data_IF_424219477301
#
_entry.id   IF_424219477301
#
_cell.length_a   1.000
_cell.length_b   1.000
_cell.length_c   1.000
_cell.angle_alpha   90.00
_cell.angle_beta   90.00
_cell.angle_gamma   90.00
#
_symmetry.space_group_name_H-M   'P 1'
#
loop_
_entity.id
_entity.type
_entity.pdbx_description
1 polymer ?
#
# COMPACT_ATOMS: atom_id res chain seq x y z
N UNK A 1 1.32 45.70 -4.42
CA UNK A 1 1.55 44.39 -3.63
C UNK A 1 0.66 43.19 -3.61
N UNK A 2 0.54 42.74 -4.81
CA UNK A 2 -0.09 41.27 -4.38
C UNK A 2 0.13 40.07 -3.89
N UNK A 3 -0.75 40.03 -3.09
CA UNK A 3 -0.41 38.90 -1.79
C UNK A 3 -0.30 37.54 -2.09
N UNK A 4 0.87 37.20 -2.62
CA UNK A 4 1.21 35.75 -2.33
C UNK A 4 0.36 34.79 -2.27
N UNK A 5 -0.17 33.75 -3.39
CA UNK A 5 -1.35 33.22 -3.40
C UNK A 5 -0.68 31.88 -1.89
N UNK A 6 -1.44 31.78 -0.97
CA UNK A 6 -1.74 30.73 0.20
C UNK A 6 -1.23 29.36 -0.64
N UNK A 7 -1.92 28.96 -2.05
CA UNK A 7 -1.17 28.16 -2.44
C UNK A 7 0.18 28.17 -3.00
N UNK A 8 0.88 29.30 -3.73
CA UNK A 8 1.96 29.47 -4.21
C UNK A 8 3.11 28.85 -2.61
N UNK A 9 2.78 29.73 -1.87
CA UNK A 9 3.43 29.33 -0.78
C UNK A 9 3.62 27.72 -0.26
N UNK A 10 2.27 26.95 0.04
CA UNK A 10 2.17 25.31 0.10
C UNK A 10 2.92 24.65 -0.96
N UNK A 11 2.97 25.51 -2.40
CA UNK A 11 3.57 24.69 -3.41
C UNK A 11 5.35 24.96 -2.91
N UNK A 12 5.79 26.12 -2.85
CA UNK A 12 6.98 26.14 -2.37
C UNK A 12 7.36 25.42 -1.24
N UNK A 13 6.86 24.92 -0.22
CA UNK A 13 6.74 24.04 1.06
C UNK A 13 6.98 22.88 0.75
N UNK A 14 6.12 22.40 -0.24
CA UNK A 14 6.48 20.71 -0.84
C UNK A 14 7.54 20.71 -1.75
N UNK A 15 7.57 21.62 -2.50
CA UNK A 15 9.29 22.26 -3.93
C UNK A 15 10.58 21.99 -2.87
N UNK A 16 10.31 22.81 -1.93
CA UNK A 16 11.64 23.40 -1.21
C UNK A 16 11.82 21.65 -0.33
N UNK A 17 11.45 20.65 -0.51
CA UNK A 17 11.56 19.57 -0.05
C UNK A 17 11.84 18.31 -1.43
N UNK A 18 11.46 18.67 -2.30
CA UNK A 18 11.23 18.17 -3.62
C UNK A 18 12.27 17.48 -4.13
N UNK A 19 13.48 17.53 -3.54
CA UNK A 19 14.96 16.01 -3.97
C UNK A 19 14.76 15.17 -3.23
N UNK A 20 13.31 14.66 -2.68
CA UNK A 20 13.24 13.63 -1.59
C UNK A 20 12.11 13.54 -1.95
N UNK A 21 10.79 14.49 -1.96
CA UNK A 21 9.47 14.34 -1.66
C UNK A 21 8.81 13.63 -2.39
N UNK A 22 8.76 13.40 -3.75
CA UNK A 22 8.58 12.63 -5.04
C UNK A 22 8.73 10.81 -4.58
N UNK A 23 9.95 10.89 -4.32
CA UNK A 23 10.49 9.47 -3.80
C UNK A 23 9.42 8.85 -2.37
N UNK A 24 9.36 10.27 -1.40
CA UNK A 24 8.45 9.72 -0.49
C UNK A 24 7.39 9.19 -0.40
N UNK A 25 6.49 9.78 -1.62
CA UNK A 25 4.77 9.77 -1.68
C UNK A 25 5.30 8.18 -2.44
N UNK A 26 5.81 8.11 -3.26
CA UNK A 26 6.06 6.77 -3.85
C UNK A 26 5.98 5.41 -2.94
N UNK A 27 6.89 5.85 -2.23
CA UNK A 27 7.00 4.54 -1.41
C UNK A 27 6.02 4.71 -0.56
N UNK A 28 5.76 5.86 0.25
CA UNK A 28 4.56 5.62 1.35
C UNK A 28 2.89 4.90 0.36
N UNK A 29 2.82 5.37 -1.00
CA UNK A 29 2.01 3.96 -1.47
C UNK A 29 2.11 2.80 -1.86
N UNK A 30 3.53 2.42 -2.00
CA UNK A 30 3.75 0.94 -2.01
C UNK A 30 3.73 0.59 -0.79
N UNK A 31 4.36 1.12 0.32
CA UNK A 31 4.16 0.87 1.47
C UNK A 31 2.27 -0.17 1.87
N UNK A 32 1.51 0.68 1.62
CA UNK A 32 0.01 1.44 1.69
C UNK A 32 -0.52 0.37 0.71
N UNK A 33 -0.36 0.16 -0.37
CA UNK A 33 -0.58 -1.06 -1.33
C UNK A 33 -0.03 -2.29 -0.76
N UNK A 34 1.44 -3.02 0.12
CA UNK A 34 2.18 -3.80 0.81
C UNK A 34 0.99 -3.77 1.64
N UNK A 35 0.56 -2.71 2.88
CA UNK A 35 -0.37 -3.03 3.51
C UNK A 35 -1.49 -3.62 3.80
N UNK A 36 -2.73 -3.03 2.38
CA UNK A 36 -3.62 -3.67 2.26
C UNK A 36 -3.54 -5.00 1.76
N UNK A 37 -2.67 -5.40 0.82
CA UNK A 37 -2.25 -7.08 0.22
C UNK A 37 -2.57 -7.52 1.75
N UNK A 38 -1.57 -7.47 2.89
CA UNK A 38 -1.71 -8.03 4.13
C UNK A 38 -2.27 -8.04 4.81
N UNK A 39 -3.79 -6.99 4.86
CA UNK A 39 -4.36 -6.80 5.43
C UNK A 39 -6.20 -7.97 4.30
N UNK A 40 -5.90 -7.89 3.41
CA UNK A 40 -6.69 -9.08 2.67
C UNK A 40 -6.42 -10.15 2.99
N UNK A 41 -4.84 -10.57 2.70
CA UNK A 41 -4.50 -11.99 3.04
C UNK A 41 -4.70 -12.35 4.53
N UNK A 42 -5.08 -11.28 5.57
CA UNK A 42 -5.50 -11.60 6.75
C UNK A 42 -6.81 -12.24 6.38
N UNK A 43 -7.87 -11.15 5.68
CA UNK A 43 -8.95 -11.64 5.90
C UNK A 43 -9.63 -12.80 5.67
N UNK A 44 -8.96 -13.53 3.88
CA UNK A 44 -9.12 -14.36 3.43
C UNK A 44 -9.36 -16.01 4.58
N UNK A 45 -8.04 -15.31 5.57
CA UNK A 45 -7.96 -16.86 6.50
C UNK A 45 -9.07 -16.94 7.27
N UNK A 46 -9.61 -15.67 7.52
CA UNK A 46 -11.09 -15.80 8.34
C UNK A 46 -11.94 -17.14 8.86
N UNK A 47 -12.13 -17.93 9.59
CA UNK A 47 -13.53 -18.77 9.66
C UNK A 47 -14.10 -18.94 8.66
N UNK A 48 -14.87 -17.81 8.49
CA UNK A 48 -16.08 -17.13 7.91
C UNK A 48 -15.95 -17.51 6.24
N UNK A 49 -14.69 -16.78 5.55
CA UNK A 49 -14.04 -16.71 4.61
C UNK A 49 -13.02 -18.41 4.03
N UNK A 50 -12.71 -18.76 4.46
CA UNK A 50 -12.44 -20.16 4.52
C UNK A 50 -13.50 -21.14 5.00
N UNK A 51 -14.64 -20.97 5.27
CA UNK A 51 -15.60 -21.80 5.15
C UNK A 51 -16.38 -21.73 3.93
N UNK A 52 -16.38 -20.53 3.42
CA UNK A 52 -17.17 -20.12 2.22
C UNK A 52 -15.99 -20.55 0.87
N UNK A 53 -15.00 -20.35 1.05
CA UNK A 53 -13.88 -21.22 0.25
C UNK A 53 -14.17 -22.61 -0.43
N UNK A 54 -14.37 -23.42 0.85
CA UNK A 54 -14.64 -24.49 0.71
C UNK A 54 -15.70 -25.14 0.52
N UNK A 55 -16.96 -24.62 0.89
CA UNK A 55 -18.00 -25.16 0.89
C UNK A 55 -18.37 -24.59 -0.45
N UNK A 56 -18.07 -23.53 -0.76
CA UNK A 56 -18.53 -23.11 -2.40
C UNK A 56 -17.79 -22.64 -3.71
N UNK A 57 -16.78 -22.30 -3.53
CA UNK A 57 -16.09 -21.90 -4.02
C UNK A 57 -15.18 -23.10 -4.92
N UNK A 58 -14.60 -24.10 -4.19
CA UNK A 58 -13.87 -25.18 -4.77
C UNK A 58 -14.99 -26.30 -4.70
N UNK A 59 -16.34 -26.18 -4.46
CA UNK A 59 -17.22 -27.03 -5.06
C UNK A 59 -17.55 -26.28 -6.02
N UNK A 60 -17.71 -25.48 -7.00
CA UNK A 60 -17.97 -24.64 -8.16
C UNK A 60 -17.84 -25.82 -9.32
N UNK A 61 -18.90 -25.79 -9.95
CA UNK A 61 -18.70 -26.65 -11.25
C UNK A 61 -17.56 -26.36 -12.12
N UNK A 62 -17.58 -25.43 -12.21
CA UNK A 62 -16.27 -24.52 -12.90
C UNK A 62 -15.23 -25.04 -12.80
N UNK A 63 -15.26 -24.95 -11.17
CA UNK A 63 -13.70 -25.23 -10.62
C UNK A 63 -13.29 -26.85 -10.65
N UNK A 64 -14.35 -27.46 -10.48
CA UNK A 64 -14.31 -29.48 -11.02
C UNK A 64 -14.13 -29.85 -12.33
N UNK A 65 -14.46 -28.88 -13.15
CA UNK A 65 -14.42 -28.97 -14.50
C UNK A 65 -12.91 -28.70 -15.19
N UNK A 66 -12.77 -26.88 -14.76
CA UNK A 66 -11.47 -26.77 -15.19
C UNK A 66 -10.01 -27.13 -14.63
N UNK A 67 -10.08 -27.40 -13.57
CA UNK A 67 -9.08 -27.58 -12.14
C UNK A 67 -9.07 -29.00 -11.82
N UNK A 68 -10.32 -29.37 -11.13
CA UNK A 68 -10.09 -30.53 -10.48
C UNK A 68 -11.28 -30.84 -9.59
N UNK A 69 -11.60 -31.87 -9.22
CA UNK A 69 -12.49 -32.20 -8.27
C UNK A 69 -12.00 -32.56 -7.18
N UNK A 70 -11.00 -33.07 -6.65
CA UNK A 70 -10.28 -33.72 -5.56
C UNK A 70 -10.10 -32.32 -5.10
N UNK A 71 -11.01 -31.55 -3.48
CA UNK A 71 -10.87 -30.59 -2.41
C UNK A 71 -9.80 -30.61 -1.98
N UNK A 72 -8.97 -31.87 -1.63
CA UNK A 72 -7.26 -31.75 -0.97
C UNK A 72 -6.34 -31.52 -1.96
N UNK A 73 -6.33 -31.70 -3.59
CA UNK A 73 -5.81 -31.00 -4.44
C UNK A 73 -5.81 -29.49 -4.68
N UNK A 74 -7.35 -29.11 -4.48
CA UNK A 74 -7.72 -27.59 -4.74
C UNK A 74 -7.34 -26.73 -3.32
N UNK A 75 -7.13 -27.57 -2.19
CA UNK A 75 -7.00 -26.62 -0.95
C UNK A 75 -5.26 -26.76 -1.02
N UNK A 76 -5.01 -27.22 -1.12
CA UNK A 76 -2.76 -27.11 -1.30
C UNK A 76 -3.04 -25.96 -2.49
N UNK A 77 -3.39 -26.53 -3.48
CA UNK A 77 -3.47 -25.31 -4.35
C UNK A 77 -3.61 -23.80 -3.83
N UNK A 78 -4.55 -23.27 -3.19
CA UNK A 78 -5.47 -22.10 -2.64
C UNK A 78 -4.12 -22.04 -1.40
N UNK A 79 -3.43 -22.69 -0.63
CA UNK A 79 -2.99 -22.69 0.25
C UNK A 79 -1.45 -21.89 -0.55
N UNK A 80 -0.85 -22.59 -1.39
CA UNK A 80 0.02 -21.90 -2.38
C UNK A 80 0.08 -20.67 -2.90
N UNK A 81 -0.96 -20.48 -3.38
CA UNK A 81 -1.51 -19.21 -4.03
C UNK A 81 -1.15 -17.65 -2.71
N UNK A 82 -2.04 -18.51 -1.41
CA UNK A 82 -1.32 -17.40 -0.40
C UNK A 82 -0.61 -17.56 -0.06
N UNK A 83 0.40 -18.17 0.25
CA UNK A 83 2.07 -18.20 0.84
C UNK A 83 3.05 -17.38 -0.71
N UNK A 84 2.29 -17.81 -1.61
CA UNK A 84 3.17 -16.79 -2.89
C UNK A 84 2.61 -15.52 -2.69
N UNK A 85 1.39 -14.98 -2.38
CA UNK A 85 0.82 -13.54 -2.03
C UNK A 85 1.77 -13.06 -0.93
N UNK A 86 1.76 -13.72 0.23
CA UNK A 86 2.78 -13.62 1.57
C UNK A 86 3.99 -13.32 0.92
N UNK A 87 4.86 -14.20 0.13
CA UNK A 87 6.76 -14.57 -0.60
C UNK A 87 6.21 -13.13 -1.35
N UNK A 88 5.31 -12.20 -1.87
CA UNK A 88 5.29 -11.26 -2.64
C UNK A 88 5.24 -10.31 -1.73
N UNK A 89 4.44 -10.01 -0.25
CA UNK A 89 4.41 -8.88 0.18
C UNK A 89 5.72 -8.59 1.33
N UNK A 90 5.96 -9.78 1.71
CA UNK A 90 7.50 -10.10 2.39
C UNK A 90 8.54 -9.30 1.54
N UNK A 91 8.92 -9.98 0.24
CA UNK A 91 9.95 -9.15 -0.87
C UNK A 91 9.30 -7.57 -0.92
N UNK A 92 8.47 -7.20 -1.06
CA UNK A 92 8.48 -6.00 -0.90
C UNK A 92 8.82 -5.25 0.37
N UNK A 93 8.32 -5.42 1.82
CA UNK A 93 8.63 -5.42 2.74
C UNK A 93 9.93 -5.28 3.41
N UNK A 94 11.08 -6.56 2.46
CA UNK A 94 12.14 -6.39 2.89
C UNK A 94 13.21 -5.36 1.73
N UNK A 95 12.70 -5.07 0.50
CA UNK A 95 12.93 -3.58 -0.47
C UNK A 95 12.78 -2.57 0.86
N UNK A 96 11.39 -1.92 1.59
CA UNK A 96 11.29 -1.06 2.10
C UNK A 96 12.17 -1.12 3.48
N UNK A 97 12.66 -2.07 3.72
CA UNK A 97 12.77 -2.49 5.22
C UNK A 97 14.96 -1.67 4.90
N UNK A 98 15.58 -2.51 4.05
CA UNK A 98 16.54 -2.06 2.97
C UNK A 98 16.80 -0.75 2.85
N UNK A 99 16.03 0.03 2.40
CA UNK A 99 15.95 1.34 2.18
C UNK A 99 15.64 2.40 3.51
N UNK A 100 14.91 1.95 4.29
CA UNK A 100 15.40 1.99 5.63
C UNK A 100 16.42 2.15 6.51
N UNK A 101 17.40 1.35 6.45
CA UNK A 101 18.67 0.87 6.88
C UNK A 101 19.33 2.04 6.44
N UNK A 102 19.35 1.88 4.83
CA UNK A 102 20.53 2.70 4.24
C UNK A 102 20.50 4.16 4.34
N UNK A 103 19.05 4.87 4.88
CA UNK A 103 18.71 6.06 4.96
C UNK A 103 18.70 6.54 6.55
N UNK A 104 19.34 5.60 7.19
CA UNK A 104 18.92 5.73 9.05
C UNK A 104 21.36 5.14 9.00
N UNK A 105 21.63 6.35 9.34
CA UNK A 105 22.73 6.28 9.39
C UNK A 105 23.55 5.98 10.82
N UNK A 106 22.36 6.50 11.68
CA UNK A 106 21.91 5.92 13.18
C UNK A 106 20.94 5.15 13.81
N UNK A 107 21.40 3.66 13.98
CA UNK A 107 20.50 2.68 14.58
C UNK A 107 19.56 2.28 13.91
N UNK A 108 19.62 1.68 12.91
CA UNK A 108 18.96 0.68 12.37
C UNK A 108 18.19 -0.62 13.29
N UNK A 109 17.15 -1.15 13.73
CA UNK A 109 16.71 -1.72 13.92
C UNK A 109 17.26 -3.19 13.25
N UNK A 110 17.89 -4.13 13.98
CA UNK A 110 18.29 -5.40 13.80
C UNK A 110 17.45 -6.10 12.83
N UNK A 111 16.06 -6.24 13.48
CA UNK A 111 14.86 -6.98 12.65
C UNK A 111 14.63 -6.49 11.57
N UNK A 112 14.86 -5.21 11.55
CA UNK A 112 14.93 -4.72 9.87
C UNK A 112 15.38 -5.26 8.68
N UNK A 113 17.15 -5.11 9.06
CA UNK A 113 18.15 -6.14 8.49
C UNK A 113 17.68 -7.68 8.25
N UNK A 114 17.63 -8.35 9.01
CA UNK A 114 17.50 -9.74 8.74
C UNK A 114 16.07 -10.12 8.65
N UNK A 115 15.20 -9.12 8.44
CA UNK A 115 13.75 -9.70 8.04
C UNK A 115 13.76 -10.88 7.12
N UNK A 116 14.41 -10.66 6.05
CA UNK A 116 14.27 -11.68 5.06
C UNK A 116 14.56 -13.46 5.35
N UNK A 117 15.74 -13.62 6.63
CA UNK A 117 16.06 -14.44 7.32
C UNK A 117 15.23 -15.09 7.97
N UNK A 118 14.83 -14.08 8.91
CA UNK A 118 13.49 -14.47 9.93
C UNK A 118 12.12 -14.59 9.02
N UNK A 119 11.59 -14.37 8.07
CA UNK A 119 10.60 -14.86 7.22
C UNK A 119 10.64 -16.00 6.51
N UNK A 120 12.00 -16.46 6.23
CA UNK A 120 12.61 -17.91 5.30
C UNK A 120 12.47 -18.78 6.80
N UNK A 121 13.06 -18.30 7.66
CA UNK A 121 12.76 -19.25 8.89
C UNK A 121 12.11 -19.55 9.10
N UNK A 122 10.81 -18.79 9.42
CA UNK A 122 9.17 -18.98 9.85
C UNK A 122 8.58 -19.68 8.37
N UNK A 123 9.20 -19.68 7.64
CA UNK A 123 8.37 -20.83 6.17
C UNK A 123 8.85 -22.01 6.32
N UNK A 124 10.55 -22.55 7.07
CA UNK A 124 11.04 -23.65 7.61
C UNK A 124 10.39 -24.39 8.82
N UNK A 125 9.03 -24.16 9.71
CA UNK A 125 8.78 -24.06 10.80
C UNK A 125 8.93 -23.62 11.89
N UNK A 126 9.98 -22.44 11.81
CA UNK A 126 10.65 -21.81 13.09
C UNK A 126 9.45 -20.85 14.09
N UNK A 127 8.70 -20.65 13.17
CA UNK A 127 7.80 -19.49 13.70
C UNK A 127 7.08 -19.19 15.03
N UNK A 128 6.69 -20.57 15.84
CA UNK A 128 6.86 -20.52 17.21
C UNK A 128 7.94 -19.99 18.20
N UNK A 129 9.09 -20.43 17.69
CA UNK A 129 10.10 -20.00 18.47
C UNK A 129 10.67 -18.54 18.14
N UNK A 130 10.60 -18.09 16.76
CA UNK A 130 10.63 -16.57 16.63
C UNK A 130 9.62 -15.57 17.01
N UNK A 131 8.66 -16.22 17.20
CA UNK A 131 7.28 -15.84 18.03
C UNK A 131 7.36 -15.36 19.43
N UNK A 132 7.80 -16.36 20.16
CA UNK A 132 8.56 -16.85 21.53
C UNK A 132 9.60 -15.66 22.01
N UNK A 133 10.43 -15.34 20.69
CA UNK A 133 11.50 -14.50 21.04
C UNK A 133 10.92 -12.91 20.78
N UNK A 134 10.26 -12.21 19.80
CA UNK A 134 10.00 -11.30 19.04
C UNK A 134 8.64 -10.79 19.56
N UNK A 135 7.77 -11.84 20.06
CA UNK A 135 6.29 -11.52 20.60
C UNK A 135 5.17 -10.99 19.49
N UNK A 136 5.57 -10.90 18.08
CA UNK A 136 4.53 -10.68 16.85
C UNK A 136 3.25 -11.29 16.70
N UNK A 137 2.99 -12.25 17.63
CA UNK A 137 1.43 -12.63 17.83
C UNK A 137 0.81 -12.06 18.30
N UNK A 138 1.36 -11.43 19.77
CA UNK A 138 1.17 -10.29 20.74
C UNK A 138 0.59 -9.20 19.48
N UNK A 139 -0.47 -8.57 20.11
CA UNK A 139 -1.35 -7.63 19.31
C UNK A 139 -1.31 -7.13 18.00
N UNK A 140 -1.15 -8.83 17.14
CA UNK A 140 -1.12 -8.87 15.45
C UNK A 140 -2.48 -8.06 14.96
N UNK A 141 -3.57 -8.33 15.84
CA UNK A 141 -4.74 -7.57 15.48
C UNK A 141 -4.60 -5.86 15.64
N UNK A 142 -3.99 -5.41 16.74
CA UNK A 142 -4.01 -4.21 16.82
C UNK A 142 -2.92 -3.81 15.94
N UNK A 143 -1.77 -4.09 15.03
CA UNK A 143 -0.71 -3.99 13.92
C UNK A 143 -1.69 -3.89 12.99
N UNK A 144 -2.86 -4.85 12.51
CA UNK A 144 -3.26 -4.88 11.67
C UNK A 144 -4.65 -3.95 11.30
N UNK A 145 -4.91 -3.59 12.26
CA UNK A 145 -6.13 -2.23 12.27
C UNK A 145 -5.42 -0.90 12.43
N UNK A 146 -3.81 -1.28 12.55
CA UNK A 146 -3.10 0.19 11.93
C UNK A 146 -2.88 0.10 10.93
N UNK A 147 -2.46 -1.04 9.84
CA UNK A 147 -2.04 -1.12 8.77
C UNK A 147 -3.90 -0.89 8.11
N UNK A 148 -4.70 -0.93 8.49
CA UNK A 148 -6.25 -0.83 7.89
C UNK A 148 -6.33 0.84 8.23
N UNK A 149 -5.93 1.43 8.99
CA UNK A 149 -5.60 2.91 8.96
C UNK A 149 -4.55 3.86 8.00
N UNK A 150 -3.76 3.21 8.16
CA UNK A 150 -2.70 4.21 7.22
C UNK A 150 -2.95 3.73 5.49
N UNK A 151 -3.95 2.00 5.39
CA UNK A 151 -4.38 2.07 3.88
C UNK A 151 -5.37 3.40 3.85
N UNK A 152 -6.12 3.48 4.76
CA UNK A 152 -7.86 4.17 4.52
C UNK A 152 -6.86 6.11 3.74
N UNK A 153 -5.67 5.85 5.49
CA UNK A 153 -5.19 7.89 5.14
C UNK A 153 -4.72 7.99 3.81
N UNK A 154 -3.94 6.46 3.48
CA UNK A 154 -3.19 6.32 1.50
C UNK A 154 -4.42 6.79 0.76
N UNK A 155 -5.78 6.08 0.76
CA UNK A 155 -6.32 6.34 0.09
C UNK A 155 -6.99 7.60 -0.34
N UNK A 156 -7.63 8.18 1.22
CA UNK A 156 -7.36 9.79 0.91
C UNK A 156 -6.62 10.40 0.25
N UNK A 157 -5.35 9.91 0.93
CA UNK A 157 -3.96 11.35 0.61
C UNK A 157 -4.73 10.78 -1.37
N UNK A 158 -4.90 9.88 -1.91
CA UNK A 158 -4.86 9.79 -3.68
C UNK A 158 -6.38 10.91 -3.71
N UNK A 159 -7.36 10.47 -3.50
CA UNK A 159 -8.45 11.50 -3.78
C UNK A 159 -7.82 12.84 -3.56
N UNK A 160 -7.35 13.37 -2.82
CA UNK A 160 -7.05 14.63 -2.40
C UNK A 160 -5.85 15.30 -3.68
N UNK A 161 -5.23 14.44 -3.86
CA UNK A 161 -4.13 14.42 -4.96
C UNK A 161 -4.81 15.13 -6.19
N UNK A 162 -5.81 14.15 -6.41
CA UNK A 162 -6.37 13.73 -7.87
C UNK A 162 -7.46 15.24 -7.80
N UNK A 163 -8.50 15.40 -6.49
CA UNK A 163 -9.05 17.07 -6.40
C UNK A 163 -8.17 18.11 -7.17
N UNK A 164 -6.64 18.25 -5.95
CA UNK A 164 -6.18 18.93 -6.31
C UNK A 164 -5.34 19.45 -7.66
N UNK A 165 -4.98 18.28 -8.36
CA UNK A 165 -4.69 18.34 -9.81
C UNK A 165 -5.72 18.62 -10.64
N UNK A 166 -6.83 18.34 -10.43
CA UNK A 166 -8.14 18.95 -10.94
C UNK A 166 -7.99 20.53 -11.10
N UNK A 167 -8.10 21.18 -9.70
CA UNK A 167 -8.20 22.44 -9.12
C UNK A 167 -7.06 23.43 -10.23
N UNK A 168 -5.68 22.61 -10.06
CA UNK A 168 -4.81 23.03 -11.07
C UNK A 168 -4.87 23.59 -12.25
N UNK A 169 -5.58 22.55 -12.73
CA UNK A 169 -6.06 22.63 -14.12
C UNK A 169 -6.63 23.13 -14.87
N UNK A 170 -7.96 23.44 -13.85
CA UNK A 170 -8.95 24.78 -14.11
C UNK A 170 -8.55 26.27 -13.82
N UNK A 171 -7.60 26.38 -12.63
CA UNK A 171 -6.87 27.69 -12.70
C UNK A 171 -6.36 28.17 -14.10
N UNK A 172 -5.01 26.74 -14.29
CA UNK A 172 -4.29 27.12 -15.93
C UNK A 172 -5.71 27.86 -16.94
N UNK A 173 -6.50 26.54 -17.05
CA UNK A 173 -7.21 27.01 -17.71
C UNK A 173 -7.97 28.60 -18.10
N UNK A 174 -8.58 28.96 -16.27
CA UNK A 174 -8.59 30.25 -16.22
C UNK A 174 -7.72 31.56 -16.82
N UNK A 175 -6.23 30.66 -16.28
CA UNK A 175 -5.13 32.19 -16.57
C UNK A 175 -4.95 32.13 -18.19
N UNK A 176 -4.96 31.03 -19.17
CA UNK A 176 -4.74 31.05 -20.41
C UNK A 176 -6.11 31.99 -20.92
N UNK A 177 -7.78 31.70 -20.83
CA UNK A 177 -8.65 32.85 -20.76
C UNK A 177 -8.39 34.42 -20.68
N UNK A 178 -7.75 34.45 -19.38
CA UNK A 178 -7.72 36.18 -19.05
C UNK A 178 -6.32 36.34 -19.82
N UNK A 179 -5.40 35.60 -20.22
CA UNK A 179 -4.42 35.83 -21.62
C UNK A 179 -5.14 36.56 -22.83
N UNK A 180 -6.01 36.02 -23.35
CA UNK A 180 -6.74 35.21 -24.64
C UNK A 180 -7.74 36.46 -24.55
N UNK A 181 -8.67 37.48 -23.47
CA UNK A 181 -9.06 38.35 -23.74
C UNK A 181 -9.08 39.74 -23.69
N UNK A 182 -8.73 39.83 -24.72
CA UNK A 182 -8.41 41.40 -25.15
C UNK A 182 -9.68 42.21 -24.80
N UNK A 183 -9.40 44.10 -24.58
CA UNK A 183 -10.65 44.79 -24.35
C UNK A 183 -11.93 45.05 -25.28
N UNK A 184 -13.03 44.54 -24.77
CA UNK A 184 -14.22 44.75 -25.78
C UNK A 184 -14.44 46.34 -26.49
N UNK A 185 -13.56 46.55 -27.86
CA UNK A 185 -13.87 47.87 -28.63
C UNK A 185 -15.55 47.82 -28.69
N UNK A 186 -16.08 48.90 -28.64
CA UNK A 186 -16.88 49.09 -28.71
C UNK A 186 -17.65 50.32 -29.96
N UNK A 187 -18.01 49.22 -31.11
CA UNK A 187 -18.63 49.73 -32.25
C UNK A 187 -18.86 50.83 -32.60
N UNK A 188 -18.40 51.97 -32.70
CA UNK A 188 -19.27 54.04 -33.16
C UNK A 188 -20.46 53.27 -34.12
#
# INVERSE_FOLDING_TARGET
MPARSWLADLRSRLVASGGKADGLSILAFEAAATMSRLVSLHRTLSDSEFRRLRADVLRAEGVARLTSADQSLLLRLACAELVSDLDRAASATARLAARCCACAAEASPPLLRDFYRLYADAKRGRLAQLDAAVGFSRGATKRLRKMERHVAAAARLYEEMDALRELEASERRMESWKQHSGPIIPSQ
#
